data_IF_709766785764
#
_entry.id   IF_709766785764
#
_cell.length_a   1.000
_cell.length_b   1.000
_cell.length_c   1.000
_cell.angle_alpha   90.00
_cell.angle_beta   90.00
_cell.angle_gamma   90.00
#
_symmetry.space_group_name_H-M   'P 1'
#
loop_
_entity.id
_entity.type
_entity.pdbx_description
1 polymer ?
#
# COMPACT_ATOMS: atom_id res chain seq x y z
N UNK A 1 -7.94 6.42 11.48
CA UNK A 1 -6.96 5.86 12.07
C UNK A 1 -5.93 6.74 11.68
N UNK A 2 -4.71 6.97 12.10
CA UNK A 2 -2.80 8.06 11.50
C UNK A 2 -2.13 7.12 11.40
N UNK A 3 -1.43 6.28 11.59
CA UNK A 3 -0.57 5.41 11.97
C UNK A 3 -0.73 4.09 11.86
N UNK A 4 0.02 3.09 10.43
CA UNK A 4 -0.10 1.82 10.76
C UNK A 4 0.24 1.12 8.93
N UNK A 5 -0.31 0.20 8.52
CA UNK A 5 0.24 -0.45 7.36
C UNK A 5 -0.80 -0.53 6.79
N UNK A 6 -1.75 -0.63 5.84
CA UNK A 6 -2.63 -1.36 5.20
C UNK A 6 -2.26 -1.93 4.08
N UNK A 7 -3.22 -3.50 3.90
CA UNK A 7 -2.85 -4.22 2.54
C UNK A 7 -4.15 -3.65 1.67
N UNK A 8 -3.56 -3.24 0.54
CA UNK A 8 -4.52 -2.75 -0.36
C UNK A 8 -4.88 -3.15 -2.23
N UNK A 9 -5.89 -3.15 -2.61
CA UNK A 9 -5.60 -3.31 -4.26
C UNK A 9 -4.79 -1.91 -3.95
N UNK A 10 -4.23 -2.36 -5.41
CA UNK A 10 -3.54 -1.14 -5.92
C UNK A 10 -4.17 -0.32 -7.25
N UNK A 11 -5.46 -0.13 -6.61
CA UNK A 11 -6.55 0.88 -7.90
C UNK A 11 -6.06 1.82 -7.70
N UNK A 12 -5.14 2.45 -8.51
CA UNK A 12 -4.73 3.94 -8.37
C UNK A 12 -5.32 4.64 -9.27
N UNK A 13 -6.31 3.98 -9.89
CA UNK A 13 -7.25 5.20 -10.45
C UNK A 13 -8.56 5.56 -10.22
N UNK A 14 -8.75 5.06 -8.96
CA UNK A 14 -9.80 5.02 -7.95
C UNK A 14 -9.76 6.39 -7.18
N UNK A 15 -11.09 7.45 -7.32
CA UNK A 15 -10.89 8.77 -6.13
C UNK A 15 -10.59 8.13 -4.79
N UNK A 16 -10.63 6.89 -4.09
CA UNK A 16 -10.86 6.63 -2.61
C UNK A 16 -9.21 6.30 -2.54
N UNK A 17 -7.78 5.93 -3.73
CA UNK A 17 -6.51 5.92 -3.85
C UNK A 17 -6.29 7.32 -3.74
N UNK A 18 -7.23 7.60 -4.69
CA UNK A 18 -6.16 9.47 -4.97
C UNK A 18 -6.09 10.29 -3.48
N UNK A 19 -7.53 9.75 -2.56
CA UNK A 19 -7.72 10.79 -1.67
C UNK A 19 -6.82 10.17 -0.31
N UNK A 20 -6.81 8.90 -0.45
CA UNK A 20 -6.38 8.79 1.09
C UNK A 20 -4.93 7.69 0.65
N UNK A 21 -4.76 7.52 -0.20
CA UNK A 21 -3.12 6.72 -0.34
C UNK A 21 -2.22 7.80 -1.02
N UNK A 22 -1.97 8.24 -1.93
CA UNK A 22 -1.24 9.10 -2.54
C UNK A 22 -1.29 10.63 -1.62
N UNK A 23 -2.57 11.21 -0.92
CA UNK A 23 -2.07 12.31 -0.55
C UNK A 23 -2.14 12.06 1.12
N UNK A 24 -1.85 10.48 1.70
CA UNK A 24 -2.11 10.55 2.93
C UNK A 24 -0.73 9.77 3.61
N UNK A 25 -0.13 8.81 2.24
CA UNK A 25 0.66 7.92 2.71
C UNK A 25 2.22 8.21 3.28
N UNK A 26 2.90 7.38 4.01
CA UNK A 26 4.35 7.68 4.46
C UNK A 26 5.19 7.00 3.35
N UNK A 27 4.64 5.82 2.75
CA UNK A 27 5.24 4.45 1.09
C UNK A 27 4.66 4.23 1.30
N UNK A 28 5.23 3.57 0.04
CA UNK A 28 4.10 2.25 -0.64
C UNK A 28 5.15 1.42 -0.69
N UNK A 29 4.36 -0.19 -1.08
CA UNK A 29 5.09 -1.32 -0.97
C UNK A 29 4.42 -1.95 -2.46
N UNK A 30 4.59 -1.49 -3.87
CA UNK A 30 3.99 -2.49 -4.89
C UNK A 30 4.84 -4.06 -4.31
N UNK A 31 3.61 -5.03 -4.25
CA UNK A 31 4.26 -6.19 -3.73
C UNK A 31 4.57 -6.94 -5.38
N UNK A 32 5.52 -7.92 -5.52
CA UNK A 32 5.82 -8.74 -6.23
C UNK A 32 4.82 -9.95 -6.30
N UNK A 33 3.93 -10.05 -7.22
CA UNK A 33 3.05 -11.02 -7.41
C UNK A 33 1.77 -10.88 -7.16
N UNK A 34 0.69 -11.98 -6.36
CA UNK A 34 -0.05 -11.81 -6.27
C UNK A 34 -0.03 -12.46 -4.45
N UNK A 35 -0.44 -12.24 -2.96
CA UNK A 35 -0.39 -12.99 -2.07
C UNK A 35 -1.62 -13.79 -2.59
N UNK A 36 -1.44 -15.27 -1.69
CA UNK A 36 -2.60 -15.89 -1.28
C UNK A 36 -3.23 -15.32 0.10
N UNK A 37 -4.60 -15.60 1.04
CA UNK A 37 -5.18 -15.63 1.54
C UNK A 37 -5.31 -16.93 2.59
N UNK A 38 -4.75 -16.74 3.27
CA UNK A 38 -4.98 -18.03 4.51
C UNK A 38 -6.67 -18.07 5.27
N UNK A 39 -7.40 -19.20 5.20
CA UNK A 39 -8.17 -18.80 6.39
C UNK A 39 -7.59 -19.10 7.81
N UNK A 40 -8.95 -18.76 8.76
CA UNK A 40 -8.52 -19.20 10.28
C UNK A 40 -8.26 -20.02 10.49
N UNK A 41 -8.09 -21.24 9.80
CA UNK A 41 -7.54 -22.49 10.26
C UNK A 41 -6.29 -22.51 9.30
N UNK A 42 -5.44 -21.83 8.74
CA UNK A 42 -4.00 -21.45 7.96
C UNK A 42 -4.52 -21.82 6.65
N UNK A 43 -5.52 -22.44 6.13
CA UNK A 43 -5.57 -23.30 5.11
C UNK A 43 -5.20 -22.13 3.64
N UNK A 44 -4.48 -22.37 2.79
CA UNK A 44 -3.76 -21.82 1.90
C UNK A 44 -5.32 -21.66 1.16
N UNK A 45 -5.55 -20.36 0.40
CA UNK A 45 -6.72 -20.25 -0.99
C UNK A 45 -6.14 -20.80 -2.25
N UNK A 46 -6.82 -21.88 -3.27
CA UNK A 46 -6.88 -22.03 -4.14
C UNK A 46 -6.06 -21.04 -5.30
N UNK A 47 -7.04 -19.86 -5.12
CA UNK A 47 -6.66 -18.55 -6.10
C UNK A 47 -6.08 -17.60 -5.10
N UNK A 48 -5.35 -16.90 -5.92
CA UNK A 48 -4.51 -15.55 -5.28
C UNK A 48 -5.65 -14.57 -4.89
N UNK A 49 -5.12 -13.13 -4.56
CA UNK A 49 -5.86 -12.21 -3.95
C UNK A 49 -6.74 -11.48 -5.50
N UNK A 50 -6.46 -11.86 -7.00
CA UNK A 50 -7.28 -11.61 -8.54
C UNK A 50 -6.51 -10.47 -8.29
N UNK A 51 -6.25 -9.34 -8.03
CA UNK A 51 -5.66 -8.25 -8.13
C UNK A 51 -4.38 -8.01 -7.84
N UNK A 52 -3.33 -7.06 -8.45
CA UNK A 52 -2.26 -6.19 -7.84
C UNK A 52 -2.68 -5.58 -6.11
N UNK A 53 -1.73 -5.88 -5.55
CA UNK A 53 -1.56 -5.84 -3.86
C UNK A 53 -0.27 -4.77 -3.85
N UNK A 54 -1.02 -3.35 -2.77
CA UNK A 54 0.48 -2.46 -2.35
C UNK A 54 0.31 -2.43 -0.88
N UNK A 55 1.01 -2.52 -0.06
CA UNK A 55 1.43 -1.92 1.15
C UNK A 55 1.36 -0.35 1.24
N UNK A 56 0.90 -0.02 2.13
CA UNK A 56 0.57 1.75 2.49
C UNK A 56 0.95 1.58 3.56
N UNK A 57 2.06 2.31 3.72
CA UNK A 57 2.29 2.77 5.41
C UNK A 57 1.95 4.14 5.78
N UNK A 58 1.27 4.95 6.78
CA UNK A 58 0.93 5.53 7.31
C UNK A 58 1.87 6.00 8.56
N UNK A 59 2.57 7.08 8.87
CA UNK A 59 2.72 7.14 9.67
C UNK A 59 2.63 8.72 10.09
N UNK A 60 1.54 9.46 10.60
CA UNK A 60 1.51 10.66 11.03
C UNK A 60 2.11 10.99 12.46
N UNK A 61 1.95 12.48 12.01
CA UNK A 61 3.17 13.22 13.56
C UNK A 61 4.50 12.96 13.16
N UNK A 62 5.11 12.57 12.00
CA UNK A 62 6.72 12.05 12.21
C UNK A 62 6.98 11.38 12.89
N UNK A 63 6.00 10.14 13.24
CA UNK A 63 6.49 8.75 12.95
C UNK A 63 7.25 8.23 11.84
N UNK A 64 8.09 6.71 12.11
CA UNK A 64 9.16 6.55 11.24
C UNK A 64 8.78 4.84 10.96
N UNK A 65 7.70 4.83 11.66
CA UNK A 65 8.00 3.20 11.92
C UNK A 65 7.34 2.58 10.57
N UNK A 66 6.35 2.77 10.28
CA UNK A 66 5.67 2.04 9.20
C UNK A 66 6.15 1.56 8.17
N UNK A 67 6.42 2.99 7.77
CA UNK A 67 7.65 3.33 6.32
C UNK A 67 8.93 2.20 6.50
N UNK A 68 9.29 2.35 7.40
CA UNK A 68 10.68 1.25 8.02
C UNK A 68 10.32 -0.14 7.56
N UNK A 69 9.26 -0.19 8.12
CA UNK A 69 8.77 -1.78 8.08
C UNK A 69 8.96 -2.11 7.08
N UNK A 70 7.39 -1.54 6.10
CA UNK A 70 7.29 -1.96 4.69
C UNK A 70 8.87 -2.08 3.91
N UNK A 71 9.42 -0.79 3.88
CA UNK A 71 10.79 -0.81 3.65
C UNK A 71 12.02 -2.04 3.80
N UNK A 72 11.88 -2.49 4.98
CA UNK A 72 12.84 -2.97 5.26
C UNK A 72 12.62 -4.97 5.90
N UNK A 73 11.20 -4.58 5.06
CA UNK A 73 10.41 -6.50 5.28
C UNK A 73 11.12 -7.16 4.43
N UNK A 74 11.65 -6.96 2.95
CA UNK A 74 12.46 -7.70 2.09
C UNK A 74 11.50 -9.11 1.60
N UNK A 75 10.09 -8.08 1.32
CA UNK A 75 9.36 -8.46 0.71
C UNK A 75 9.13 -7.89 -0.77
N UNK A 76 9.58 -8.65 -1.67
CA UNK A 76 9.78 -8.48 -3.18
C UNK A 76 8.58 -7.20 -3.31
N UNK A 77 9.04 -5.93 -4.49
CA UNK A 77 8.31 -5.03 -5.03
C UNK A 77 8.89 -4.03 -5.31
N UNK A 78 7.86 -2.86 -5.69
CA UNK A 78 8.61 -1.52 -6.04
C UNK A 78 8.38 -0.57 -5.20
N UNK A 79 9.55 -0.39 -4.38
CA UNK A 79 9.03 0.62 -3.13
C UNK A 79 9.16 2.23 -3.45
N UNK A 80 8.06 2.79 -3.02
CA UNK A 80 7.94 3.79 -3.68
C UNK A 80 8.04 4.86 -1.76
N UNK A 81 9.09 5.71 -1.67
CA UNK A 81 9.07 6.94 -0.44
C UNK A 81 8.23 7.70 -0.77
N UNK A 82 7.29 8.04 0.62
CA UNK A 82 6.24 9.20 0.04
C UNK A 82 6.89 10.78 -0.11
N UNK A 83 8.53 10.80 0.01
CA UNK A 83 8.96 12.22 -0.71
C UNK A 83 8.75 12.28 -2.45
N UNK A 84 8.88 11.21 -3.19
CA UNK A 84 8.39 11.05 -4.81
C UNK A 84 7.13 11.12 -4.84
N UNK A 85 5.90 11.22 -4.10
CA UNK A 85 4.60 11.44 -4.51
C UNK A 85 4.37 13.21 -4.53
N UNK A 86 4.49 13.16 -6.10
CA UNK A 86 3.90 13.96 -7.17
C UNK A 86 2.64 14.01 -7.62
N UNK A 87 2.03 14.70 -6.76
CA UNK A 87 0.10 14.96 -7.56
C UNK A 87 0.31 16.49 -8.36
N UNK A 88 -0.08 16.11 -9.26
CA UNK A 88 0.10 17.04 -10.61
C UNK A 88 -1.76 17.44 -10.62
N UNK A 89 -2.11 18.83 -10.76
CA UNK A 89 -3.13 18.83 -10.14
C UNK A 89 -4.90 18.58 -10.60
N UNK A 90 -5.48 18.43 -10.28
CA UNK A 90 -6.99 17.51 -10.79
C UNK A 90 -7.46 17.29 -11.69
N UNK A 91 -7.40 16.59 -12.75
CA UNK A 91 -7.87 16.32 -13.73
C UNK A 91 -9.59 16.82 -13.24
N UNK A 92 -10.24 17.80 -14.20
CA UNK A 92 -11.71 17.82 -14.14
C UNK A 92 -12.28 17.23 -15.14
N UNK A 93 -13.18 15.56 -14.94
CA UNK A 93 -13.78 15.09 -15.57
C UNK A 93 -15.14 15.88 -15.96
#
# INVERSE_FOLDING_TARGET
HGTGIALLPASTDTAWFQESVWAMASALLFLRGRPHFHDNKGVRAKGNCGRAIVLVAYDRGGGIANWRAIRDSGLPGAYVPGAHFVQNAKVSW
#
